data_IF_534508223423
#
_entry.id   IF_534508223423
#
_cell.length_a   1.000
_cell.length_b   1.000
_cell.length_c   1.000
_cell.angle_alpha   90.00
_cell.angle_beta   90.00
_cell.angle_gamma   90.00
#
_symmetry.space_group_name_H-M   'P 1'
#
loop_
_entity.id
_entity.type
_entity.pdbx_description
1 polymer ?
#
# COMPACT_ATOMS: atom_id res chain seq x y z
N UNK A 1 6.77 61.45 -16.01
CA UNK A 1 7.85 60.12 -15.66
C UNK A 1 8.79 59.95 -16.81
N UNK A 2 9.79 59.67 -16.82
CA UNK A 2 10.69 59.39 -17.99
C UNK A 2 10.18 57.74 -18.44
N UNK A 3 9.99 57.12 -19.63
CA UNK A 3 9.95 55.85 -20.18
C UNK A 3 10.49 55.04 -19.97
N UNK A 4 11.98 55.21 -19.53
CA UNK A 4 12.85 54.49 -19.02
C UNK A 4 12.51 53.83 -17.71
N UNK A 5 12.17 54.43 -16.92
CA UNK A 5 11.34 53.96 -15.61
C UNK A 5 10.34 52.95 -15.57
N UNK A 6 9.60 53.18 -16.27
CA UNK A 6 8.00 52.43 -16.44
C UNK A 6 8.60 50.96 -17.04
N UNK A 7 10.02 50.48 -17.94
CA UNK A 7 10.25 49.60 -18.66
C UNK A 7 10.87 48.58 -17.13
N UNK A 8 11.52 49.69 -15.84
CA UNK A 8 12.33 48.69 -15.30
C UNK A 8 11.57 48.08 -14.16
N UNK A 9 9.97 48.87 -14.14
CA UNK A 9 8.98 48.52 -12.97
C UNK A 9 8.85 46.93 -13.58
N UNK A 10 8.62 47.02 -14.83
CA UNK A 10 7.45 46.02 -15.41
C UNK A 10 8.63 44.69 -15.34
N UNK A 11 9.27 44.87 -15.28
CA UNK A 11 10.43 43.46 -15.67
C UNK A 11 10.71 43.28 -14.20
N UNK A 12 10.61 43.69 -13.05
CA UNK A 12 11.11 43.34 -11.68
C UNK A 12 9.75 42.62 -11.52
N UNK A 13 8.47 43.27 -11.90
CA UNK A 13 6.98 42.63 -11.34
C UNK A 13 6.74 41.17 -12.06
N UNK A 14 7.79 40.83 -13.20
CA UNK A 14 7.91 39.61 -14.23
C UNK A 14 8.54 38.48 -13.85
N UNK A 15 9.75 39.17 -12.81
CA UNK A 15 10.60 38.39 -12.34
C UNK A 15 10.27 37.80 -10.94
N UNK A 16 9.21 38.32 -10.18
CA UNK A 16 8.80 38.46 -8.90
C UNK A 16 7.41 36.79 -9.20
N UNK A 17 6.55 37.16 -10.09
CA UNK A 17 5.72 36.08 -10.84
C UNK A 17 6.12 34.79 -10.90
N UNK A 18 7.21 34.91 -11.48
CA UNK A 18 8.21 33.80 -12.00
C UNK A 18 8.55 32.62 -10.49
N UNK A 19 8.72 33.50 -9.66
CA UNK A 19 9.31 32.87 -8.66
C UNK A 19 7.72 32.40 -7.73
N UNK A 20 6.85 32.75 -7.88
CA UNK A 20 5.92 32.67 -7.10
C UNK A 20 5.64 31.14 -7.35
N UNK A 21 4.81 31.29 -8.94
CA UNK A 21 4.39 30.02 -9.74
C UNK A 21 5.64 28.39 -9.48
N UNK A 22 6.97 28.96 -9.54
CA UNK A 22 7.58 27.96 -9.07
C UNK A 22 7.77 26.92 -7.71
N UNK A 23 7.26 28.44 -6.19
CA UNK A 23 7.48 27.86 -5.34
C UNK A 23 6.24 27.03 -5.10
N UNK A 24 5.28 27.64 -5.64
CA UNK A 24 3.68 26.82 -6.07
C UNK A 24 4.06 25.15 -6.29
N UNK A 25 4.84 25.04 -7.67
CA UNK A 25 4.86 24.03 -8.23
C UNK A 25 5.83 22.95 -7.41
N UNK A 26 6.54 23.43 -6.70
CA UNK A 26 7.33 22.32 -5.84
C UNK A 26 6.30 21.79 -4.60
N UNK A 27 5.94 22.68 -3.73
CA UNK A 27 4.50 22.29 -2.89
C UNK A 27 3.85 21.55 -3.05
N UNK A 28 3.05 21.44 -4.21
CA UNK A 28 2.08 20.81 -4.67
C UNK A 28 2.37 18.69 -4.38
N UNK A 29 3.45 18.02 -4.79
CA UNK A 29 4.18 17.22 -4.97
C UNK A 29 4.03 16.94 -3.52
N UNK A 30 3.94 17.29 -2.02
CA UNK A 30 4.68 16.66 -0.73
C UNK A 30 3.18 16.31 -0.57
N UNK A 31 2.18 17.06 -0.54
CA UNK A 31 0.91 16.86 0.18
C UNK A 31 -0.37 15.21 -0.27
N UNK A 32 0.93 14.04 -1.55
CA UNK A 32 0.40 12.92 -1.66
C UNK A 32 1.13 12.27 -0.61
N UNK A 33 2.14 12.23 -0.31
CA UNK A 33 3.06 11.86 0.95
C UNK A 33 2.69 11.79 2.46
N UNK A 34 1.67 12.89 2.66
CA UNK A 34 2.03 13.32 4.16
C UNK A 34 0.41 12.41 4.42
N UNK A 35 -0.68 12.02 3.23
CA UNK A 35 -1.45 11.07 4.04
C UNK A 35 -1.34 9.38 3.95
N UNK A 36 -0.59 9.48 2.66
CA UNK A 36 -0.14 7.89 2.96
C UNK A 36 0.91 7.64 4.91
N UNK A 37 1.14 8.72 5.14
CA UNK A 37 1.41 8.49 6.80
C UNK A 37 0.09 8.70 7.82
N UNK A 38 -0.93 8.72 7.85
CA UNK A 38 -1.91 8.87 7.93
C UNK A 38 -3.54 8.06 8.09
N UNK A 39 -3.36 7.12 6.97
CA UNK A 39 -4.22 5.85 6.73
C UNK A 39 -3.56 4.25 8.05
N UNK A 40 -4.51 4.70 9.05
CA UNK A 40 -3.97 3.41 9.70
C UNK A 40 -4.15 1.97 9.65
N UNK A 41 -3.28 1.37 9.98
CA UNK A 41 -2.93 -0.43 9.83
C UNK A 41 -3.86 -0.99 10.57
N UNK A 42 -4.41 -2.06 10.12
CA UNK A 42 -5.76 -3.11 11.15
C UNK A 42 -4.57 -4.10 10.70
N UNK A 43 -4.45 -5.21 11.34
CA UNK A 43 -3.74 -6.14 11.49
C UNK A 43 -4.92 -7.42 12.02
N UNK A 44 -4.76 -8.57 11.02
CA UNK A 44 -5.66 -9.96 11.56
C UNK A 44 -4.81 -11.46 11.34
N UNK A 45 -4.94 -12.12 12.30
CA UNK A 45 -3.80 -13.39 12.53
C UNK A 45 -4.75 -14.05 11.90
N UNK A 46 -4.84 -15.36 11.67
CA UNK A 46 -5.42 -16.82 11.88
C UNK A 46 -4.77 -17.93 11.17
N UNK A 47 -5.36 -18.94 11.59
CA UNK A 47 -4.57 -20.25 10.98
C UNK A 47 -5.10 -20.77 9.97
N UNK A 48 -3.89 -21.40 9.19
CA UNK A 48 -4.39 -22.45 8.09
C UNK A 48 -3.82 -24.03 7.99
N UNK A 49 -4.69 -24.70 7.79
CA UNK A 49 -4.13 -26.05 7.84
C UNK A 49 -4.31 -26.85 7.12
N UNK A 50 -4.03 -28.12 6.68
CA UNK A 50 -3.88 -29.01 5.92
C UNK A 50 -3.33 -28.67 4.54
N UNK A 51 -2.47 -27.81 4.71
CA UNK A 51 -1.25 -27.51 3.38
C UNK A 51 -0.18 -27.31 3.84
N UNK A 52 1.10 -27.47 2.88
CA UNK A 52 2.42 -27.24 2.99
C UNK A 52 2.91 -26.32 3.34
N UNK A 53 3.77 -25.44 3.73
CA UNK A 53 4.10 -24.38 4.16
C UNK A 53 4.99 -23.58 2.45
N UNK A 54 5.09 -24.15 1.88
CA UNK A 54 5.54 -23.52 0.52
C UNK A 54 4.29 -23.09 -0.46
N UNK A 55 2.99 -24.10 -0.12
CA UNK A 55 1.94 -24.30 -1.15
C UNK A 55 1.27 -23.20 -0.37
N UNK A 56 1.65 -22.97 0.72
CA UNK A 56 0.57 -21.70 1.60
C UNK A 56 1.08 -20.47 1.12
N UNK A 57 2.32 -20.71 1.18
CA UNK A 57 3.01 -19.28 0.91
C UNK A 57 2.53 -18.98 -0.66
N UNK A 58 2.79 -19.64 -1.68
CA UNK A 58 2.10 -19.99 -3.47
C UNK A 58 0.85 -19.65 -3.12
N UNK A 59 -0.06 -19.91 -2.49
CA UNK A 59 -1.23 -19.55 -3.04
C UNK A 59 -2.03 -18.20 -2.31
N UNK A 60 -0.89 -17.65 -0.91
CA UNK A 60 -0.85 -16.34 -0.56
C UNK A 60 -1.32 -15.44 -1.69
N UNK A 61 0.62 -15.94 -2.62
CA UNK A 61 0.86 -14.76 -3.56
C UNK A 61 -0.50 -15.02 -4.37
N UNK A 62 -0.83 -15.97 -5.20
CA UNK A 62 -1.99 -16.13 -5.82
C UNK A 62 -3.13 -15.12 -5.65
N UNK A 63 -3.53 -15.66 -4.16
CA UNK A 63 -4.66 -14.79 -3.61
C UNK A 63 -4.22 -13.24 -4.04
N UNK A 64 -3.31 -12.75 -3.29
CA UNK A 64 -2.82 -11.28 -3.88
C UNK A 64 -3.02 -10.83 -5.55
N UNK A 65 -2.42 -11.80 -6.26
CA UNK A 65 -2.58 -11.24 -7.52
C UNK A 65 -4.01 -11.39 -8.25
N UNK A 66 -4.74 -12.37 -7.86
CA UNK A 66 -6.40 -12.39 -8.12
C UNK A 66 -7.09 -11.37 -7.65
N UNK A 67 -6.44 -10.87 -6.47
CA UNK A 67 -7.63 -9.46 -5.95
C UNK A 67 -6.74 -8.18 -5.98
N UNK A 68 -5.78 -8.33 -7.26
CA UNK A 68 -5.14 -7.29 -8.27
C UNK A 68 -4.20 -6.16 -7.25
N UNK A 69 -3.80 -6.92 -6.28
CA UNK A 69 -2.64 -6.38 -5.98
C UNK A 69 -1.09 -6.90 -6.81
N UNK A 70 -0.38 -5.75 -6.80
CA UNK A 70 1.21 -6.13 -7.41
C UNK A 70 2.23 -5.94 -6.21
N UNK A 71 2.18 -7.67 -6.12
CA UNK A 71 3.37 -7.65 -5.03
C UNK A 71 5.08 -7.19 -5.52
N UNK A 72 5.44 -6.11 -4.40
CA UNK A 72 6.82 -5.56 -4.89
C UNK A 72 7.98 -6.47 -4.36
N UNK A 73 7.51 -6.87 -3.15
CA UNK A 73 8.39 -7.89 -2.62
C UNK A 73 8.13 -9.24 -2.00
N UNK A 74 8.70 -10.08 -1.86
CA UNK A 74 8.41 -11.63 -1.53
C UNK A 74 9.75 -12.13 -1.36
N UNK A 75 9.83 -12.44 -0.05
CA UNK A 75 10.98 -13.33 0.40
C UNK A 75 10.11 -14.99 1.02
N UNK A 76 10.07 -15.84 0.53
CA UNK A 76 9.44 -17.23 0.64
C UNK A 76 10.15 -17.82 1.63
N UNK A 77 11.59 -17.35 2.17
CA UNK A 77 12.10 -18.26 3.20
C UNK A 77 11.86 -17.44 4.52
N UNK A 78 11.34 -16.02 4.44
CA UNK A 78 10.83 -15.69 6.05
C UNK A 78 9.70 -15.40 5.31
N UNK A 79 8.59 -16.33 4.57
CA UNK A 79 7.17 -16.31 4.60
C UNK A 79 6.97 -14.85 4.77
N UNK A 80 7.56 -13.84 3.89
CA UNK A 80 6.77 -12.19 3.66
C UNK A 80 6.22 -12.33 2.45
N UNK A 81 5.67 -11.65 2.39
CA UNK A 81 5.51 -10.84 1.14
C UNK A 81 4.89 -9.23 1.29
N UNK A 82 5.07 -8.11 0.56
CA UNK A 82 4.59 -6.46 0.50
C UNK A 82 4.03 -6.31 -1.13
N UNK A 83 2.70 -6.03 -0.99
CA UNK A 83 1.70 -6.18 -2.14
C UNK A 83 1.03 -4.81 -1.60
N UNK A 84 0.95 -3.81 -2.89
CA UNK A 84 0.15 -2.58 -3.48
C UNK A 84 -0.78 -2.66 -4.17
N UNK A 85 -1.72 -2.12 -4.37
CA UNK A 85 -2.92 -2.09 -5.03
C UNK A 85 -3.47 -0.39 -4.99
N UNK A 86 -3.54 0.10 -6.20
CA UNK A 86 -4.40 1.11 -6.98
C UNK A 86 -2.94 2.32 -6.43
N UNK A 87 -3.29 3.56 -7.12
CA UNK A 87 -2.69 4.64 -7.31
C UNK A 87 -3.16 5.96 -6.85
N UNK A 88 -2.55 6.85 -5.54
CA UNK A 88 -3.49 8.09 -5.59
C UNK A 88 -4.05 8.25 -4.23
N UNK A 89 -4.98 9.61 -4.79
CA UNK A 89 -5.88 9.87 -2.99
C UNK A 89 -7.27 9.26 -3.06
N UNK A 90 -7.76 7.78 -4.37
CA UNK A 90 -9.01 8.01 -3.86
C UNK A 90 -9.16 6.23 -3.58
N UNK A 91 -8.08 5.22 -3.97
CA UNK A 91 -8.35 3.97 -3.63
C UNK A 91 -7.26 3.04 -3.37
N UNK A 92 -6.33 3.54 -2.46
CA UNK A 92 -5.30 2.77 -2.05
C UNK A 92 -5.08 1.83 -1.00
N UNK A 93 -4.15 0.78 -1.25
CA UNK A 93 -4.13 -0.10 -0.21
C UNK A 93 -2.80 -0.48 -0.44
N UNK A 94 -2.20 -1.15 0.39
CA UNK A 94 -0.58 -1.91 1.30
C UNK A 94 -1.34 -3.27 2.03
N UNK A 95 -0.62 -4.32 1.32
CA UNK A 95 -0.72 -5.49 2.08
C UNK A 95 0.41 -6.25 2.66
N UNK A 96 0.48 -6.12 3.52
CA UNK A 96 1.83 -7.00 4.17
C UNK A 96 1.49 -8.72 4.80
N UNK A 97 2.23 -9.44 4.13
CA UNK A 97 1.95 -10.97 4.55
C UNK A 97 3.31 -11.41 5.54
N UNK A 98 2.38 -12.31 6.39
CA UNK A 98 3.70 -13.09 7.00
C UNK A 98 3.20 -14.01 7.40
N UNK A 99 3.62 -15.59 6.71
CA UNK A 99 3.35 -17.05 7.35
C UNK A 99 4.36 -17.70 7.69
N UNK A 100 4.12 -17.95 9.18
CA UNK A 100 4.96 -18.68 10.30
C UNK A 100 4.21 -20.14 10.24
N UNK A 101 5.32 -20.96 10.73
CA UNK A 101 5.27 -22.79 10.76
C UNK A 101 4.36 -22.77 12.45
N UNK A 102 3.84 -23.63 12.46
CA UNK A 102 3.37 -23.54 13.47
C UNK A 102 3.85 -25.43 14.01
N UNK A 103 3.10 -26.15 12.97
CA UNK A 103 3.25 -27.80 13.15
C UNK A 103 3.13 -28.03 11.53
N UNK A 104 3.56 -28.95 10.91
CA UNK A 104 3.16 -29.87 9.92
C UNK A 104 1.50 -29.82 9.46
N UNK A 105 1.81 -29.01 8.61
CA UNK A 105 0.54 -28.81 7.71
C UNK A 105 -0.44 -27.03 8.44
N UNK A 106 0.33 -26.94 9.65
CA UNK A 106 -0.75 -25.96 9.98
C UNK A 106 0.50 -24.40 10.45
N UNK A 107 -0.16 -23.60 9.77
CA UNK A 107 0.60 -22.33 9.96
C UNK A 107 0.09 -21.38 10.52
N UNK A 108 0.72 -20.19 10.63
CA UNK A 108 0.20 -19.04 11.39
C UNK A 108 0.20 -18.07 10.33
N UNK A 109 -0.98 -17.53 9.69
CA UNK A 109 -0.97 -15.96 8.78
C UNK A 109 -1.03 -15.05 9.68
N UNK A 110 0.00 -13.43 9.54
CA UNK A 110 -0.58 -12.44 9.79
C UNK A 110 -0.63 -11.50 8.71
N UNK A 111 -1.87 -10.90 8.82
CA UNK A 111 -2.08 -10.01 7.89
C UNK A 111 -1.97 -8.52 8.47
N UNK A 112 -1.25 -7.50 7.95
CA UNK A 112 -1.40 -6.02 7.93
C UNK A 112 -1.48 -5.27 6.76
N UNK A 113 -2.91 -4.63 6.81
CA UNK A 113 -3.22 -4.27 6.06
C UNK A 113 -3.58 -2.58 6.08
N UNK A 114 -3.25 -1.70 4.79
CA UNK A 114 -3.17 -0.03 5.59
C UNK A 114 -3.82 0.09 4.11
N UNK A 115 -4.96 0.53 4.49
CA UNK A 115 -6.30 1.02 3.47
C UNK A 115 -7.20 1.90 4.02
N UNK A 116 -8.05 2.53 3.00
CA UNK A 116 -9.27 3.48 3.85
C UNK A 116 -10.70 2.48 4.33
N UNK A 117 -10.09 1.14 3.61
CA UNK A 117 -11.22 0.21 3.94
C UNK A 117 -10.68 -1.21 4.70
N UNK A 118 -10.17 -0.78 5.90
CA UNK A 118 -8.82 -2.30 5.91
C UNK A 118 -9.63 -3.81 5.66
N UNK A 119 -10.74 -3.49 6.87
CA UNK A 119 -11.28 -4.88 6.74
C UNK A 119 -11.55 -5.52 5.77
N UNK A 120 -12.33 -4.60 4.74
CA UNK A 120 -13.03 -5.24 3.71
C UNK A 120 -12.28 -5.79 2.81
N UNK A 121 -10.61 -5.08 2.87
CA UNK A 121 -9.74 -5.74 2.07
C UNK A 121 -9.01 -7.15 2.91
N UNK A 122 -8.71 -7.35 4.08
CA UNK A 122 -8.78 -8.28 5.15
C UNK A 122 -9.47 -9.45 4.91
N UNK A 123 -11.24 -9.75 4.63
CA UNK A 123 -12.05 -9.89 4.27
C UNK A 123 -11.86 -10.99 2.93
N UNK A 124 -11.89 -9.66 2.01
CA UNK A 124 -11.49 -10.02 0.23
C UNK A 124 -10.87 -11.22 0.33
N UNK A 125 -9.40 -10.88 1.16
CA UNK A 125 -7.76 -11.79 1.33
C UNK A 125 -8.34 -13.19 1.71
N UNK A 126 -8.85 -13.21 2.82
CA UNK A 126 -9.51 -14.61 3.44
C UNK A 126 -10.55 -15.15 2.63
N UNK A 127 -11.36 -14.38 2.52
CA UNK A 127 -12.41 -14.78 1.22
C UNK A 127 -11.67 -15.99 0.50
N UNK A 128 -10.90 -15.37 -0.77
CA UNK A 128 -9.95 -15.67 -1.93
C UNK A 128 -9.14 -16.54 -1.64
N UNK A 129 -8.05 -16.24 -0.64
CA UNK A 129 -7.37 -17.40 0.05
C UNK A 129 -7.99 -18.46 0.42
N UNK A 130 -9.56 -18.47 1.41
CA UNK A 130 -9.89 -20.03 1.81
C UNK A 130 -10.41 -20.93 0.84
N UNK A 131 -10.16 -20.23 -1.05
CA UNK A 131 -10.61 -21.11 -1.66
C UNK A 131 -9.29 -22.47 -1.91
N UNK A 132 -8.33 -21.62 -1.49
CA UNK A 132 -7.37 -22.52 -1.97
C UNK A 132 -6.60 -23.65 -0.72
N UNK A 133 -7.21 -22.73 1.02
CA UNK A 133 -6.44 -23.45 1.39
C UNK A 133 -7.42 -23.64 2.79
N UNK A 134 -7.44 -24.51 3.90
CA UNK A 134 -8.66 -24.50 5.24
C UNK A 134 -8.38 -23.12 6.10
N UNK A 135 -8.87 -22.54 6.64
CA UNK A 135 -8.74 -21.16 7.21
C UNK A 135 -9.34 -21.66 8.93
N UNK A 136 -8.90 -21.45 9.60
CA UNK A 136 -9.58 -21.81 11.19
C UNK A 136 -9.38 -20.27 11.82
N UNK A 137 -10.34 -19.36 12.30
CA UNK A 137 -10.29 -17.94 13.31
C UNK A 137 -9.54 -18.78 14.43
N UNK A 138 -8.64 -17.48 14.85
CA UNK A 138 -8.32 -17.68 15.91
C UNK A 138 -9.11 -17.34 17.21
N UNK A 139 -9.49 -18.55 17.84
CA UNK A 139 -10.77 -18.26 19.08
C UNK A 139 -10.27 -16.86 20.00
#
# INVERSE_FOLDING_TARGET
>A
MNNKNKKRIIKWFEKEVVIIAVIFFVCGCQVGSMLQTVIPAKTKTFTVTEVDYDEAFSKALKTANELRFNVLTSDKASGTFYAQRGSGYIEFSELNFFLERLQEKKHQVTLRVKSSKPESVINNFMKVYGKYVKILPLD
#
